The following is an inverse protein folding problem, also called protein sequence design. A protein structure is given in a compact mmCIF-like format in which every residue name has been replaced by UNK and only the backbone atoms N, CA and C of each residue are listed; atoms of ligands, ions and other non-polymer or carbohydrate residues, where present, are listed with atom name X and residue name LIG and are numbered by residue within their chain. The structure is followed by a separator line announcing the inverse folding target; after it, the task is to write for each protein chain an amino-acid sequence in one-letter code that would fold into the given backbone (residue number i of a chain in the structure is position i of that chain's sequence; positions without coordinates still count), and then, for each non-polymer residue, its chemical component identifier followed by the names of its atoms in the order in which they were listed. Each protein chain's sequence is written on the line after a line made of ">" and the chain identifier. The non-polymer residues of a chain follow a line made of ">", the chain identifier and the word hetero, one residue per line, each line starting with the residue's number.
data_IF_391536000722
#
_entry.id   IF_391536000722
#
_cell.length_a   1.000
_cell.length_b   1.000
_cell.length_c   1.000
_cell.angle_alpha   90.00
_cell.angle_beta   90.00
_cell.angle_gamma   90.00
#
_symmetry.space_group_name_H-M   'P 1'
#
loop_
_entity.id
_entity.type
_entity.pdbx_description
1 polymer ?
2 polymer ?
3 non-polymer ?
4 non-polymer ?
5 water ?
#
# COMPACT_ATOMS: atom_id res chain seq x y z
N UNK A 1 15.18 13.26 -2.56
CA UNK A 1 15.27 12.27 -1.49
C UNK A 1 14.11 11.30 -1.53
N UNK A 2 14.26 10.16 -0.85
CA UNK A 2 13.23 9.13 -0.78
C UNK A 2 12.41 9.30 0.49
N UNK A 3 11.10 9.09 0.38
CA UNK A 3 10.27 9.00 1.58
C UNK A 3 10.81 7.86 2.45
N UNK A 4 11.11 8.16 3.70
CA UNK A 4 11.58 7.15 4.62
C UNK A 4 11.33 7.59 6.04
N UNK A 5 11.76 6.75 6.97
CA UNK A 5 11.59 7.04 8.39
C UNK A 5 12.13 8.42 8.75
N UNK A 6 11.31 9.19 9.46
CA UNK A 6 11.69 10.49 10.03
C UNK A 6 11.96 11.57 9.00
N UNK A 7 11.43 11.42 7.79
CA UNK A 7 11.46 12.52 6.83
C UNK A 7 10.14 13.27 6.92
N UNK A 8 10.21 14.58 6.66
CA UNK A 8 9.00 15.38 6.52
C UNK A 8 8.63 15.37 5.04
N UNK A 9 7.42 14.91 4.74
CA UNK A 9 6.97 14.66 3.38
C UNK A 9 5.76 15.56 3.12
N UNK A 10 5.77 16.24 1.98
CA UNK A 10 4.64 17.06 1.54
C UNK A 10 3.99 16.38 0.35
N UNK A 11 2.68 16.18 0.42
CA UNK A 11 1.95 15.54 -0.66
C UNK A 11 0.76 16.40 -1.08
N UNK A 12 0.42 16.27 -2.35
CA UNK A 12 -0.84 16.75 -2.91
C UNK A 12 -1.71 15.53 -3.16
N UNK A 13 -2.98 15.61 -2.79
CA UNK A 13 -3.83 14.43 -2.83
C UNK A 13 -5.20 14.79 -3.35
N UNK A 14 -5.81 13.80 -4.01
CA UNK A 14 -7.20 13.83 -4.43
C UNK A 14 -7.86 12.55 -3.95
N UNK A 15 -8.97 12.67 -3.23
CA UNK A 15 -9.72 11.53 -2.76
C UNK A 15 -10.95 11.35 -3.63
N UNK A 16 -11.07 10.15 -4.21
CA UNK A 16 -12.19 9.68 -4.99
C UNK A 16 -12.74 8.42 -4.34
N UNK A 17 -14.04 8.19 -4.53
CA UNK A 17 -14.66 6.93 -4.16
C UNK A 17 -15.55 6.51 -5.32
N UNK A 18 -15.23 5.37 -5.93
CA UNK A 18 -15.94 4.83 -7.09
C UNK A 18 -16.08 5.86 -8.20
N UNK A 19 -14.98 6.55 -8.51
CA UNK A 19 -14.94 7.48 -9.60
C UNK A 19 -15.43 8.88 -9.30
N UNK A 20 -15.96 9.12 -8.09
CA UNK A 20 -16.49 10.42 -7.74
C UNK A 20 -15.46 11.12 -6.87
N UNK A 21 -15.06 12.32 -7.28
CA UNK A 21 -14.08 13.10 -6.53
C UNK A 21 -14.74 13.66 -5.28
N UNK A 22 -14.16 13.35 -4.12
CA UNK A 22 -14.66 13.83 -2.84
C UNK A 22 -13.83 14.93 -2.24
N UNK A 23 -12.51 14.91 -2.39
CA UNK A 23 -11.73 15.98 -1.75
C UNK A 23 -10.41 16.17 -2.48
N UNK A 24 -9.79 17.32 -2.27
CA UNK A 24 -8.46 17.60 -2.79
C UNK A 24 -7.74 18.53 -1.82
N UNK A 25 -6.43 18.34 -1.72
CA UNK A 25 -5.66 19.27 -0.91
C UNK A 25 -4.19 18.90 -0.81
N UNK A 26 -3.52 19.51 0.16
CA UNK A 26 -2.09 19.35 0.35
C UNK A 26 -1.78 19.25 1.83
N UNK A 27 -0.80 18.41 2.18
CA UNK A 27 -0.44 18.29 3.59
C UNK A 27 1.03 17.95 3.72
N UNK A 28 1.54 18.15 4.93
CA UNK A 28 2.89 17.73 5.30
C UNK A 28 2.79 16.82 6.51
N UNK A 29 3.65 15.79 6.56
CA UNK A 29 3.62 14.87 7.68
C UNK A 29 5.01 14.31 7.93
N UNK A 30 5.23 13.89 9.18
CA UNK A 30 6.46 13.21 9.55
C UNK A 30 6.26 11.71 9.34
N UNK A 31 7.09 11.12 8.48
CA UNK A 31 6.89 9.74 8.07
C UNK A 31 7.41 8.77 9.14
N UNK A 32 6.71 7.65 9.29
CA UNK A 32 7.15 6.60 10.19
C UNK A 32 6.55 6.65 11.58
N UNK A 33 5.49 7.43 11.79
CA UNK A 33 4.92 7.63 13.13
C UNK A 33 3.41 7.46 13.14
N UNK A 34 2.84 6.73 12.19
CA UNK A 34 1.40 6.46 12.16
C UNK A 34 0.58 7.74 12.17
N UNK A 35 1.02 8.75 11.42
CA UNK A 35 0.35 10.04 11.40
C UNK A 35 -0.72 10.15 10.32
N UNK A 36 -0.74 9.23 9.36
CA UNK A 36 -1.76 9.18 8.32
C UNK A 36 -2.65 7.96 8.53
N UNK A 37 -3.74 7.92 7.76
CA UNK A 37 -4.69 6.80 7.83
C UNK A 37 -3.95 5.53 7.43
N UNK A 38 -4.34 4.37 7.98
CA UNK A 38 -3.64 3.12 7.66
C UNK A 38 -3.60 2.86 6.16
N UNK A 39 -2.41 2.54 5.66
CA UNK A 39 -2.22 2.21 4.27
C UNK A 39 -1.59 3.30 3.42
N UNK A 40 -1.83 4.56 3.75
CA UNK A 40 -1.40 5.65 2.89
C UNK A 40 0.11 5.88 2.97
N UNK A 41 0.66 5.93 4.19
CA UNK A 41 2.10 6.11 4.29
C UNK A 41 2.83 4.86 3.81
N UNK A 42 2.23 3.69 3.93
CA UNK A 42 2.82 2.48 3.38
C UNK A 42 2.91 2.56 1.87
N UNK A 43 1.90 3.15 1.22
CA UNK A 43 1.97 3.37 -0.22
C UNK A 43 3.02 4.43 -0.56
N UNK A 44 3.29 5.35 0.37
CA UNK A 44 4.27 6.40 0.13
C UNK A 44 5.71 5.97 0.39
N UNK A 45 5.91 4.89 1.13
CA UNK A 45 7.24 4.43 1.51
C UNK A 45 8.15 4.25 0.29
N UNK A 46 9.37 4.78 0.39
CA UNK A 46 10.38 4.61 -0.62
C UNK A 46 10.23 5.44 -1.87
N UNK A 47 9.22 6.29 -1.95
CA UNK A 47 9.00 7.08 -3.15
C UNK A 47 9.87 8.33 -3.17
N UNK A 48 10.23 8.75 -4.38
CA UNK A 48 11.06 9.93 -4.58
C UNK A 48 10.19 11.17 -4.79
N UNK A 49 10.74 12.33 -4.46
CA UNK A 49 10.09 13.61 -4.74
C UNK A 49 9.72 13.69 -6.22
N UNK A 50 8.49 14.14 -6.48
CA UNK A 50 7.97 14.25 -7.82
C UNK A 50 7.17 13.05 -8.30
N UNK A 51 7.27 11.91 -7.61
CA UNK A 51 6.49 10.75 -7.98
C UNK A 51 5.00 11.00 -7.78
N UNK A 52 4.20 10.55 -8.76
CA UNK A 52 2.75 10.58 -8.67
C UNK A 52 2.24 9.16 -8.82
N UNK A 53 1.22 8.81 -8.04
CA UNK A 53 0.78 7.42 -7.95
C UNK A 53 -0.60 7.37 -7.32
N UNK A 54 -1.19 6.18 -7.28
CA UNK A 54 -2.46 5.96 -6.61
C UNK A 54 -2.27 5.04 -5.42
N UNK A 55 -3.12 5.25 -4.41
CA UNK A 55 -3.15 4.42 -3.22
C UNK A 55 -4.60 4.12 -2.88
N UNK A 56 -4.84 2.93 -2.34
CA UNK A 56 -6.20 2.50 -2.03
C UNK A 56 -6.29 2.07 -0.59
N UNK A 57 -7.13 2.75 0.19
CA UNK A 57 -7.31 2.49 1.61
C UNK A 57 -8.75 2.04 1.82
N UNK A 58 -9.01 0.88 2.42
CA UNK A 58 -10.40 0.55 2.75
C UNK A 58 -11.00 1.62 3.64
N UNK A 59 -12.23 2.02 3.33
CA UNK A 59 -12.89 3.07 4.10
C UNK A 59 -13.05 2.69 5.57
N UNK A 60 -13.19 1.39 5.84
CA UNK A 60 -13.35 0.90 7.20
C UNK A 60 -12.20 1.35 8.10
N UNK A 61 -10.97 1.24 7.61
CA UNK A 61 -9.79 1.56 8.41
C UNK A 61 -9.65 3.04 8.72
N UNK A 62 -10.24 3.93 7.92
CA UNK A 62 -10.35 5.33 8.35
C UNK A 62 -11.62 5.52 9.15
N UNK A 63 -11.64 6.56 9.98
CA UNK A 63 -12.80 6.79 10.84
C UNK A 63 -13.96 7.46 10.11
N UNK A 64 -13.72 8.01 8.92
CA UNK A 64 -14.79 8.57 8.11
C UNK A 64 -15.42 7.50 7.23
N UNK A 65 -16.74 7.47 7.22
CA UNK A 65 -17.48 6.53 6.37
C UNK A 65 -18.80 7.15 5.94
N UNK A 69 -25.01 8.20 7.29
CA UNK A 69 -24.60 9.55 7.68
C UNK A 69 -23.52 10.11 6.76
N UNK A 70 -23.34 9.48 5.61
CA UNK A 70 -22.33 9.92 4.66
C UNK A 70 -22.67 9.45 3.26
N UNK A 71 -21.85 9.90 2.31
CA UNK A 71 -21.94 9.45 0.93
C UNK A 71 -20.96 8.33 0.64
N UNK A 72 -20.21 7.87 1.64
CA UNK A 72 -19.22 6.81 1.45
C UNK A 72 -19.88 5.50 1.89
N UNK A 73 -20.07 4.55 0.99
CA UNK A 73 -20.71 3.29 1.38
C UNK A 73 -19.84 2.49 2.28
N UNK A 74 -20.40 1.68 3.18
CA UNK A 74 -19.59 0.75 3.94
C UNK A 74 -18.99 -0.27 2.99
N UNK A 75 -17.78 -0.73 3.32
CA UNK A 75 -16.97 -1.65 2.52
C UNK A 75 -16.35 -0.97 1.30
N UNK A 76 -16.53 0.34 1.14
CA UNK A 76 -16.00 1.02 -0.04
C UNK A 76 -14.50 1.23 0.10
N UNK A 77 -13.87 1.60 -1.01
CA UNK A 77 -12.44 1.90 -1.05
C UNK A 77 -12.23 3.38 -1.31
N UNK A 78 -11.30 3.98 -0.54
CA UNK A 78 -10.84 5.35 -0.75
C UNK A 78 -9.67 5.31 -1.73
N UNK A 79 -9.90 5.85 -2.93
CA UNK A 79 -8.87 5.92 -3.97
C UNK A 79 -8.20 7.30 -3.89
N UNK A 80 -6.93 7.32 -3.56
CA UNK A 80 -6.15 8.55 -3.48
C UNK A 80 -5.24 8.64 -4.69
N UNK A 81 -5.25 9.78 -5.34
CA UNK A 81 -4.20 10.13 -6.29
C UNK A 81 -3.26 11.07 -5.55
N UNK A 82 -1.99 10.70 -5.46
CA UNK A 82 -1.03 11.36 -4.60
C UNK A 82 0.17 11.79 -5.44
N UNK A 83 0.70 12.97 -5.13
CA UNK A 83 1.93 13.46 -5.72
C UNK A 83 2.85 13.92 -4.59
N UNK A 84 4.08 13.43 -4.59
CA UNK A 84 5.07 13.80 -3.59
C UNK A 84 5.73 15.09 -4.06
N UNK A 85 5.44 16.19 -3.38
CA UNK A 85 5.91 17.51 -3.76
C UNK A 85 7.31 17.77 -3.24
N UNK A 86 7.58 17.34 -2.01
CA UNK A 86 8.84 17.66 -1.36
C UNK A 86 9.10 16.64 -0.27
N UNK A 87 10.37 16.26 -0.12
CA UNK A 87 10.84 15.45 0.99
C UNK A 87 12.03 16.14 1.60
N UNK A 88 12.07 16.22 2.93
CA UNK A 88 13.18 16.90 3.59
C UNK A 88 13.42 16.28 4.96
N UNK A 89 14.64 16.47 5.46
CA UNK A 89 14.98 16.16 6.83
C UNK A 89 14.10 16.94 7.81
N UNK A 90 13.77 16.28 8.92
CA UNK A 90 13.03 16.91 10.01
C UNK A 90 13.95 17.80 10.84
N UNK A 91 13.36 18.84 11.44
CA UNK A 91 14.05 19.71 12.39
C UNK A 91 14.01 19.10 13.79
N UNK A 92 14.86 19.59 14.70
CA UNK A 92 14.78 19.15 16.11
C UNK A 92 13.38 19.22 16.71
N UNK A 93 12.67 20.32 16.49
CA UNK A 93 11.27 20.43 16.92
C UNK A 93 10.43 19.27 16.42
N UNK A 94 10.48 19.04 15.10
CA UNK A 94 9.65 18.00 14.48
C UNK A 94 9.97 16.61 15.02
N UNK A 95 11.25 16.28 15.19
CA UNK A 95 11.61 14.98 15.73
C UNK A 95 11.19 14.86 17.20
N UNK A 96 11.33 15.95 17.95
CA UNK A 96 10.96 15.95 19.35
C UNK A 96 9.49 15.64 19.54
N UNK A 97 8.63 16.25 18.71
CA UNK A 97 7.19 16.02 18.85
C UNK A 97 6.64 14.93 17.93
N UNK A 98 7.40 14.46 16.96
CA UNK A 98 6.88 13.42 16.10
C UNK A 98 5.88 13.88 15.08
N UNK A 99 5.90 15.17 14.72
CA UNK A 99 4.99 15.73 13.74
C UNK A 99 5.72 16.78 12.93
N UNK A 100 5.29 16.97 11.69
CA UNK A 100 5.81 18.06 10.87
C UNK A 100 5.23 19.40 11.34
N UNK A 101 6.03 20.46 11.20
CA UNK A 101 5.66 21.81 11.56
C UNK A 101 5.83 22.75 10.37
N UNK A 102 5.03 23.83 10.28
CA UNK A 102 5.12 24.81 9.18
C UNK A 102 6.46 25.55 9.12
N UNK B 1 -12.99 -6.06 -11.88
CA UNK B 1 -13.24 -5.92 -10.46
C UNK B 1 -12.03 -5.36 -9.72
N UNK B 2 -12.28 -4.90 -8.50
CA UNK B 2 -11.21 -4.39 -7.65
C UNK B 2 -10.73 -5.52 -6.74
N UNK B 3 -9.42 -5.57 -6.51
CA UNK B 3 -8.88 -6.49 -5.51
C UNK B 3 -9.56 -6.22 -4.18
N UNK B 4 -10.09 -7.28 -3.57
CA UNK B 4 -10.73 -7.11 -2.28
C UNK B 4 -10.82 -8.43 -1.57
N UNK B 5 -11.45 -8.38 -0.39
CA UNK B 5 -11.63 -9.57 0.43
C UNK B 5 -12.27 -10.70 -0.36
N UNK B 6 -11.70 -11.89 -0.24
CA UNK B 6 -12.22 -13.13 -0.80
C UNK B 6 -12.22 -13.17 -2.32
N UNK B 7 -11.40 -12.34 -2.97
CA UNK B 7 -11.20 -12.45 -4.40
C UNK B 7 -9.95 -13.27 -4.69
N UNK B 8 -9.99 -14.00 -5.79
CA UNK B 8 -8.80 -14.66 -6.31
C UNK B 8 -8.16 -13.71 -7.31
N UNK B 9 -6.89 -13.37 -7.07
CA UNK B 9 -6.20 -12.33 -7.81
C UNK B 9 -4.99 -12.96 -8.50
N UNK B 10 -4.82 -12.66 -9.78
CA UNK B 10 -3.65 -13.09 -10.54
C UNK B 10 -2.80 -11.85 -10.82
N UNK B 11 -1.52 -11.92 -10.49
CA UNK B 11 -0.62 -10.80 -10.70
C UNK B 11 0.61 -11.25 -11.48
N UNK B 12 1.19 -10.30 -12.20
CA UNK B 12 2.53 -10.39 -12.78
C UNK B 12 3.43 -9.49 -11.95
N UNK B 13 4.58 -10.01 -11.53
CA UNK B 13 5.39 -9.26 -10.57
C UNK B 13 6.88 -9.43 -10.84
N UNK B 14 7.63 -8.42 -10.41
CA UNK B 14 9.08 -8.45 -10.29
C UNK B 14 9.43 -7.97 -8.88
N UNK B 15 10.12 -8.82 -8.11
CA UNK B 15 10.62 -8.46 -6.79
C UNK B 15 12.13 -8.36 -6.84
N UNK B 16 12.63 -7.17 -6.47
CA UNK B 16 14.04 -6.83 -6.36
C UNK B 16 14.35 -6.40 -4.92
N UNK B 17 15.58 -6.63 -4.50
CA UNK B 17 16.11 -6.08 -3.25
C UNK B 17 17.52 -5.60 -3.51
N UNK B 18 17.77 -4.32 -3.27
CA UNK B 18 19.07 -3.70 -3.54
C UNK B 18 19.52 -3.96 -4.99
N UNK B 19 18.59 -3.80 -5.92
CA UNK B 19 18.90 -3.88 -7.33
C UNK B 19 18.91 -5.28 -7.93
N UNK B 20 18.83 -6.35 -7.13
CA UNK B 20 18.88 -7.72 -7.63
C UNK B 20 17.48 -8.30 -7.60
N UNK B 21 17.08 -8.84 -8.75
CA UNK B 21 15.79 -9.50 -8.85
C UNK B 21 15.84 -10.76 -8.00
N UNK B 22 14.92 -10.86 -7.07
CA UNK B 22 14.84 -12.07 -6.27
C UNK B 22 13.74 -12.99 -6.75
N UNK B 23 12.77 -12.45 -7.49
CA UNK B 23 11.78 -13.27 -8.17
C UNK B 23 11.15 -12.45 -9.29
N UNK B 24 10.60 -13.14 -10.29
CA UNK B 24 9.81 -12.52 -11.33
C UNK B 24 8.90 -13.60 -11.89
N UNK B 25 7.65 -13.27 -12.11
CA UNK B 25 6.75 -14.28 -12.64
C UNK B 25 5.31 -13.87 -12.54
N UNK B 26 4.45 -14.88 -12.44
CA UNK B 26 3.02 -14.72 -12.33
C UNK B 26 2.55 -15.60 -11.19
N UNK B 27 1.55 -15.14 -10.45
CA UNK B 27 0.99 -15.94 -9.38
C UNK B 27 -0.48 -15.59 -9.20
N UNK B 28 -1.21 -16.49 -8.55
CA UNK B 28 -2.55 -16.18 -8.10
C UNK B 28 -2.67 -16.53 -6.63
N UNK B 29 -3.45 -15.73 -5.92
CA UNK B 29 -3.62 -15.88 -4.49
C UNK B 29 -5.05 -15.49 -4.11
N UNK B 30 -5.51 -16.03 -2.99
CA UNK B 30 -6.79 -15.65 -2.42
C UNK B 30 -6.57 -14.44 -1.51
N UNK B 31 -7.20 -13.32 -1.83
CA UNK B 31 -6.94 -12.08 -1.12
C UNK B 31 -7.73 -12.03 0.18
N UNK B 32 -7.10 -11.48 1.22
CA UNK B 32 -7.75 -11.26 2.49
C UNK B 32 -7.59 -12.37 3.50
N UNK B 33 -6.66 -13.30 3.30
CA UNK B 33 -6.52 -14.48 4.14
C UNK B 33 -5.07 -14.69 4.58
N UNK B 34 -4.28 -13.62 4.62
CA UNK B 34 -2.88 -13.69 5.06
C UNK B 34 -2.06 -14.65 4.19
N UNK B 35 -2.30 -14.64 2.88
CA UNK B 35 -1.60 -15.56 1.98
C UNK B 35 -0.35 -14.97 1.34
N UNK B 36 -0.19 -13.65 1.36
CA UNK B 36 1.01 -13.00 0.88
C UNK B 36 1.77 -12.39 2.05
N UNK B 37 3.00 -11.94 1.79
CA UNK B 37 3.80 -11.33 2.84
C UNK B 37 3.09 -10.07 3.31
N UNK B 38 3.20 -9.71 4.59
CA UNK B 38 2.61 -8.46 5.05
C UNK B 38 3.17 -7.27 4.29
N UNK B 39 2.28 -6.40 3.83
CA UNK B 39 2.69 -5.21 3.10
C UNK B 39 2.40 -5.34 1.62
N UNK B 40 2.52 -6.54 1.08
CA UNK B 40 2.24 -6.73 -0.33
C UNK B 40 0.75 -6.76 -0.58
N UNK B 41 0.02 -7.50 0.26
CA UNK B 41 -1.43 -7.54 0.11
C UNK B 41 -2.06 -6.21 0.45
N UNK B 42 -1.44 -5.45 1.37
CA UNK B 42 -1.92 -4.11 1.63
C UNK B 42 -1.72 -3.22 0.40
N UNK B 43 -0.59 -3.39 -0.31
CA UNK B 43 -0.37 -2.63 -1.53
C UNK B 43 -1.31 -3.07 -2.65
N UNK B 44 -1.81 -4.32 -2.62
CA UNK B 44 -2.72 -4.77 -3.67
C UNK B 44 -4.18 -4.39 -3.41
N UNK B 45 -4.56 -4.10 -2.17
CA UNK B 45 -5.95 -3.81 -1.85
C UNK B 45 -6.50 -2.69 -2.71
N UNK B 46 -7.69 -2.91 -3.26
CA UNK B 46 -8.38 -1.89 -4.03
C UNK B 46 -7.89 -1.67 -5.45
N UNK B 47 -6.92 -2.45 -5.92
CA UNK B 47 -6.43 -2.25 -7.27
C UNK B 47 -7.40 -2.87 -8.28
N UNK B 48 -7.48 -2.25 -9.44
CA UNK B 48 -8.34 -2.74 -10.51
C UNK B 48 -7.55 -3.63 -11.46
N UNK B 49 -8.29 -4.51 -12.15
CA UNK B 49 -7.71 -5.34 -13.20
C UNK B 49 -6.96 -4.49 -14.21
N UNK B 50 -5.73 -4.87 -14.53
CA UNK B 50 -4.92 -4.13 -15.45
C UNK B 50 -4.07 -3.04 -14.84
N UNK B 51 -4.35 -2.65 -13.60
CA UNK B 51 -3.56 -1.62 -12.93
C UNK B 51 -2.14 -2.12 -12.69
N UNK B 52 -1.17 -1.27 -12.95
CA UNK B 52 0.24 -1.54 -12.70
C UNK B 52 0.78 -0.51 -11.73
N UNK B 53 1.64 -0.95 -10.82
CA UNK B 53 2.07 -0.09 -9.73
C UNK B 53 3.37 -0.61 -9.15
N UNK B 54 3.98 0.21 -8.31
CA UNK B 54 5.17 -0.14 -7.54
C UNK B 54 4.83 -0.12 -6.06
N UNK B 55 5.53 -0.95 -5.30
CA UNK B 55 5.44 -0.90 -3.85
C UNK B 55 6.82 -1.16 -3.25
N UNK B 56 7.10 -0.52 -2.13
CA UNK B 56 8.37 -0.72 -1.44
C UNK B 56 8.02 -1.15 -0.02
N UNK B 57 8.35 -2.39 0.33
CA UNK B 57 7.96 -2.96 1.61
C UNK B 57 9.23 -3.14 2.44
N UNK B 58 9.34 -2.50 3.60
CA UNK B 58 10.52 -2.70 4.44
C UNK B 58 10.67 -4.16 4.84
N UNK B 59 11.90 -4.65 4.80
CA UNK B 59 12.16 -6.02 5.21
C UNK B 59 11.70 -6.24 6.65
N UNK B 60 11.73 -5.19 7.47
CA UNK B 60 11.23 -5.26 8.83
C UNK B 60 9.76 -5.71 8.88
N UNK B 61 8.92 -5.21 7.95
CA UNK B 61 7.50 -5.55 7.99
C UNK B 61 7.23 -7.00 7.60
N UNK B 62 8.04 -7.55 6.71
CA UNK B 62 8.11 -8.99 6.60
C UNK B 62 9.07 -9.42 7.70
N UNK B 63 9.28 -10.73 7.85
CA UNK B 63 10.18 -11.27 8.93
C UNK B 63 9.44 -11.33 10.26
N UNK B 69 20.24 -17.34 9.05
CA UNK B 69 19.41 -16.12 9.10
C UNK B 69 18.57 -15.93 7.85
N UNK B 70 18.96 -14.98 7.00
CA UNK B 70 18.25 -14.71 5.77
C UNK B 70 19.17 -14.08 4.76
N UNK B 71 18.68 -13.98 3.52
CA UNK B 71 19.46 -13.37 2.43
C UNK B 71 19.06 -11.93 2.15
N UNK B 72 18.07 -11.40 2.84
CA UNK B 72 17.62 -10.02 2.67
C UNK B 72 18.14 -9.20 3.84
N UNK B 73 18.89 -8.11 3.61
CA UNK B 73 19.43 -7.35 4.72
C UNK B 73 18.28 -6.81 5.61
N UNK B 74 18.54 -6.66 6.90
CA UNK B 74 17.45 -6.25 7.81
C UNK B 74 16.87 -4.88 7.55
N UNK B 75 17.60 -3.96 6.91
CA UNK B 75 17.08 -2.62 6.67
C UNK B 75 16.73 -2.37 5.22
N UNK B 76 16.84 -3.38 4.36
CA UNK B 76 16.59 -3.18 2.95
C UNK B 76 15.10 -3.10 2.67
N UNK B 77 14.77 -2.65 1.46
CA UNK B 77 13.39 -2.57 1.01
C UNK B 77 13.17 -3.59 -0.11
N UNK B 78 12.03 -4.27 -0.05
CA UNK B 78 11.57 -5.15 -1.12
C UNK B 78 10.82 -4.29 -2.13
N UNK B 79 11.40 -4.12 -3.32
CA UNK B 79 10.80 -3.32 -4.38
C UNK B 79 10.03 -4.23 -5.34
N UNK B 80 8.71 -4.05 -5.36
CA UNK B 80 7.81 -4.81 -6.22
C UNK B 80 7.33 -3.92 -7.36
N UNK B 81 7.45 -4.43 -8.59
CA UNK B 81 6.71 -3.93 -9.74
C UNK B 81 5.60 -4.94 -10.02
N UNK B 82 4.34 -4.50 -9.96
CA UNK B 82 3.19 -5.41 -10.01
C UNK B 82 2.23 -4.95 -11.09
N UNK B 83 1.59 -5.91 -11.75
CA UNK B 83 0.49 -5.68 -12.67
C UNK B 83 -0.61 -6.67 -12.30
N UNK B 84 -1.83 -6.18 -12.14
CA UNK B 84 -2.97 -7.03 -11.81
C UNK B 84 -3.54 -7.57 -13.12
N UNK B 85 -3.35 -8.87 -13.35
CA UNK B 85 -3.75 -9.51 -14.60
C UNK B 85 -5.23 -9.90 -14.58
N UNK B 86 -5.73 -10.38 -13.44
CA UNK B 86 -7.08 -10.92 -13.39
C UNK B 86 -7.58 -10.84 -11.95
N UNK B 87 -8.86 -10.54 -11.79
CA UNK B 87 -9.54 -10.62 -10.50
C UNK B 87 -10.84 -11.37 -10.69
N UNK B 88 -11.13 -12.30 -9.79
CA UNK B 88 -12.40 -13.03 -9.86
C UNK B 88 -12.78 -13.45 -8.44
N UNK B 89 -14.06 -13.71 -8.23
CA UNK B 89 -14.54 -14.36 -7.01
C UNK B 89 -13.94 -15.76 -6.83
N UNK B 90 -13.72 -16.13 -5.57
CA UNK B 90 -13.30 -17.46 -5.21
C UNK B 90 -14.48 -18.41 -5.22
N UNK B 91 -14.18 -19.70 -5.44
CA UNK B 91 -15.18 -20.76 -5.35
C UNK B 91 -15.37 -21.19 -3.88
N UNK B 92 -16.49 -21.87 -3.57
CA UNK B 92 -16.68 -22.40 -2.19
C UNK B 92 -15.51 -23.23 -1.68
N UNK B 93 -15.00 -24.13 -2.53
CA UNK B 93 -13.75 -24.88 -2.38
C UNK B 93 -12.57 -23.97 -2.07
N UNK B 94 -12.33 -22.92 -2.87
CA UNK B 94 -11.21 -22.01 -2.59
C UNK B 94 -11.39 -21.34 -1.23
N UNK B 95 -12.61 -20.94 -0.88
CA UNK B 95 -12.85 -20.35 0.43
C UNK B 95 -12.62 -21.37 1.55
N UNK B 96 -13.01 -22.63 1.30
CA UNK B 96 -12.87 -23.69 2.29
C UNK B 96 -11.41 -23.95 2.62
N UNK B 97 -10.56 -24.02 1.60
CA UNK B 97 -9.15 -24.29 1.81
C UNK B 97 -8.37 -23.01 2.09
N UNK B 98 -8.98 -21.86 1.85
CA UNK B 98 -8.32 -20.59 2.09
C UNK B 98 -7.23 -20.26 1.10
N UNK B 99 -7.26 -20.86 -0.08
CA UNK B 99 -6.22 -20.64 -1.08
C UNK B 99 -6.81 -20.65 -2.47
N UNK B 100 -6.15 -19.93 -3.37
CA UNK B 100 -6.51 -20.00 -4.78
C UNK B 100 -6.04 -21.31 -5.38
N UNK B 101 -6.80 -21.80 -6.35
CA UNK B 101 -6.43 -23.00 -7.06
C UNK B 101 -6.39 -22.70 -8.55
N UNK B 102 -5.53 -23.39 -9.30
CA UNK B 102 -5.47 -23.14 -10.74
C UNK B 102 -6.81 -23.45 -11.40
N UNK B 103 -7.14 -22.68 -12.43
CA UNK B 103 -8.33 -22.94 -13.23
C UNK B 103 -8.02 -23.61 -14.57
N UNK B 104 -6.75 -23.75 -14.91
CA UNK B 104 -6.36 -24.36 -16.17
C UNK B 104 -5.85 -23.36 -17.18
N UNK C 1 -14.37 18.43 -0.48
CA UNK C 1 -15.14 19.04 0.59
C UNK C 1 -14.99 18.26 1.89
N UNK C 2 -14.57 18.95 2.95
CA UNK C 2 -14.40 18.33 4.25
C UNK C 2 -15.66 18.49 5.11
N UNK C 3 -15.91 17.47 5.93
CA UNK C 3 -17.04 17.44 6.86
C UNK C 3 -16.55 17.07 8.25
N UNK C 4 -17.41 17.29 9.24
CA UNK C 4 -17.00 17.10 10.64
C UNK C 4 -16.55 15.66 10.91
N UNK C 5 -17.29 14.67 10.43
CA UNK C 5 -16.98 13.30 10.80
C UNK C 5 -15.69 12.79 10.16
N UNK C 6 -15.20 13.45 9.11
CA UNK C 6 -13.95 13.07 8.46
C UNK C 6 -12.96 14.24 8.42
N UNK C 7 -12.97 15.08 9.45
CA UNK C 7 -12.19 16.32 9.41
C UNK C 7 -10.69 16.05 9.36
N UNK C 8 -10.22 15.00 10.05
CA UNK C 8 -8.78 14.75 10.09
C UNK C 8 -8.24 14.18 8.77
N UNK C 9 -9.08 13.48 8.01
CA UNK C 9 -8.62 12.76 6.83
C UNK C 9 -7.85 13.68 5.89
N UNK C 10 -6.75 13.22 5.28
CA UNK C 10 -6.21 11.86 5.45
C UNK C 10 -5.21 11.70 6.59
N UNK C 11 -5.12 12.67 7.50
CA UNK C 11 -4.37 12.43 8.72
C UNK C 11 -5.09 11.37 9.54
N UNK C 12 -4.34 10.69 10.42
CA UNK C 12 -4.96 9.66 11.22
C UNK C 12 -6.00 10.28 12.15
N UNK C 13 -7.00 9.49 12.52
CA UNK C 13 -8.04 9.95 13.43
C UNK C 13 -7.49 10.07 14.85
N UNK C 14 -7.91 11.12 15.55
CA UNK C 14 -7.54 11.29 16.95
C UNK C 14 -6.13 11.80 17.15
N UNK D 1 16.21 -14.27 -10.07
CA UNK D 1 16.73 -15.56 -9.63
C UNK D 1 16.22 -15.89 -8.23
N UNK D 2 15.62 -17.07 -8.08
CA UNK D 2 15.07 -17.50 -6.81
C UNK D 2 16.14 -18.18 -5.98
N UNK D 3 16.07 -18.02 -4.67
CA UNK D 3 16.99 -18.66 -3.76
C UNK D 3 16.20 -19.38 -2.67
N UNK D 4 16.86 -20.35 -2.05
CA UNK D 4 16.19 -21.23 -1.09
C UNK D 4 15.62 -20.43 0.08
N UNK D 5 16.38 -19.47 0.60
CA UNK D 5 15.94 -18.75 1.78
C UNK D 5 14.76 -17.82 1.48
N UNK D 6 14.48 -17.56 0.20
CA UNK D 6 13.34 -16.75 -0.21
C UNK D 6 12.44 -17.51 -1.19
N UNK D 7 12.39 -18.84 -1.06
CA UNK D 7 11.66 -19.65 -2.03
C UNK D 7 10.15 -19.42 -1.92
N UNK D 8 9.63 -19.16 -0.72
CA UNK D 8 8.20 -18.95 -0.54
C UNK D 8 7.76 -17.60 -1.10
N UNK D 9 8.66 -16.63 -1.16
CA UNK D 9 8.31 -15.28 -1.56
C UNK D 9 7.60 -15.29 -2.91
N UNK D 10 6.63 -14.41 -3.13
CA UNK D 10 6.15 -13.42 -2.16
C UNK D 10 4.95 -13.91 -1.34
N UNK D 11 4.74 -15.22 -1.31
CA UNK D 11 3.70 -15.79 -0.45
C UNK D 11 3.99 -15.59 1.03
N UNK D 12 5.21 -15.88 1.47
CA UNK D 12 5.47 -15.83 2.91
C UNK D 12 6.97 -15.72 3.19
N UNK D 13 7.26 -15.19 4.37
CA UNK D 13 8.62 -15.06 4.92
C UNK D 13 9.37 -13.93 4.22
#
# INVERSE_FOLDING_TARGET
>A
MKVGQDKVVTIRYTLQVEGEVLDQGELSYLHGHRNLIPGLEEALEGREEGEAFQAHVPAEKAYGATGHPGIIPPHATLDFQVEVVKVREATPEELLHGHAHPSGHHHHHH
>B
MKVGQDKVVTIRYTLQVEGEVLDQGELSYLHGHRNLIPGLEEALEGREEGEAFQAHVPAEKAYGATGHPGIIPPHATLDFQVEVVKVREATPEELLHGHAHPSGHHHHHH
>C
TRYWNAKALPFAFGA
>D
TRYWNAKALPFAFGA
#
